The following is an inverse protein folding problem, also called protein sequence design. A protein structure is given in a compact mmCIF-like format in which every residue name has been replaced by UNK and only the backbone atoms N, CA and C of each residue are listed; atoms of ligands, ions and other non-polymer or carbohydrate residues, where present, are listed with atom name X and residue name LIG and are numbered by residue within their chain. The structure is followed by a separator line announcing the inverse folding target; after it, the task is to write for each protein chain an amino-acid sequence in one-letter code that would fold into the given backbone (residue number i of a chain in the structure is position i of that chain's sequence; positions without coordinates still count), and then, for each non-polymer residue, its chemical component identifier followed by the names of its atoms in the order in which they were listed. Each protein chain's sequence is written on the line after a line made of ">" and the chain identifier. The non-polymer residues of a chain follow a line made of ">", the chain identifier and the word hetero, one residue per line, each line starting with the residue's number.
data_IF_891453476281
#
_entry.id   IF_891453476281
#
_cell.length_a   1.000
_cell.length_b   1.000
_cell.length_c   1.000
_cell.angle_alpha   90.00
_cell.angle_beta   90.00
_cell.angle_gamma   90.00
#
_symmetry.space_group_name_H-M   'P 1'
#
loop_
_entity.id
_entity.type
_entity.pdbx_description
1 polymer ?
#
# COMPACT_ATOMS: atom_id res chain seq x y z
N UNK A 1 14.83 -74.15 27.11
CA UNK A 1 14.24 -73.08 27.70
C UNK A 1 14.93 -72.06 26.61
N UNK A 2 14.38 -72.21 25.33
CA UNK A 2 15.23 -71.37 24.39
C UNK A 2 14.19 -70.13 23.53
N UNK A 3 12.80 -70.27 23.86
CA UNK A 3 12.08 -69.47 22.82
C UNK A 3 11.99 -68.33 23.70
N UNK A 4 12.02 -67.83 24.91
CA UNK A 4 11.68 -66.73 25.76
C UNK A 4 12.69 -65.91 25.55
N UNK A 5 13.96 -65.55 25.39
CA UNK A 5 15.02 -64.38 24.82
C UNK A 5 14.69 -63.88 23.55
N UNK A 6 13.71 -64.43 22.86
CA UNK A 6 13.55 -63.79 21.40
C UNK A 6 12.68 -62.89 21.30
N UNK A 7 11.39 -63.02 22.31
CA UNK A 7 10.18 -62.08 22.22
C UNK A 7 10.50 -60.89 22.93
N UNK A 8 11.44 -60.52 23.90
CA UNK A 8 11.84 -59.60 24.53
C UNK A 8 12.62 -58.73 23.92
N UNK A 9 13.35 -59.25 22.32
CA UNK A 9 14.49 -58.08 22.15
C UNK A 9 13.56 -57.44 20.27
N UNK A 10 12.00 -57.48 20.37
CA UNK A 10 11.54 -57.80 19.15
C UNK A 10 10.24 -56.74 20.05
N UNK A 11 9.92 -56.47 21.00
CA UNK A 11 9.56 -55.23 21.72
C UNK A 11 10.12 -53.91 22.29
N UNK A 12 11.19 -54.02 22.37
CA UNK A 12 12.11 -52.91 22.44
C UNK A 12 12.64 -51.92 21.30
N UNK A 13 12.47 -52.61 20.32
CA UNK A 13 12.88 -51.97 18.79
C UNK A 13 11.80 -51.35 18.14
N UNK A 14 10.68 -51.89 18.26
CA UNK A 14 9.39 -51.25 18.05
C UNK A 14 8.91 -49.45 18.63
N UNK A 15 9.34 -49.78 19.77
CA UNK A 15 9.18 -48.66 20.90
C UNK A 15 10.29 -47.29 20.65
N UNK A 16 11.84 -47.28 19.53
CA UNK A 16 12.71 -46.62 19.56
C UNK A 16 12.31 -45.84 18.52
N UNK A 17 11.82 -46.84 17.10
CA UNK A 17 11.20 -46.22 16.06
C UNK A 17 10.59 -45.67 16.07
N UNK A 18 9.09 -45.85 16.91
CA UNK A 18 8.09 -44.87 17.04
C UNK A 18 8.63 -43.79 17.53
N UNK A 19 9.69 -43.77 18.71
CA UNK A 19 9.88 -42.53 19.07
C UNK A 19 11.17 -41.64 18.46
N UNK A 20 11.45 -42.18 17.83
CA UNK A 20 12.41 -41.04 16.74
C UNK A 20 11.02 -40.57 15.51
N UNK A 21 10.30 -41.39 15.03
CA UNK A 21 9.24 -40.48 14.64
C UNK A 21 8.14 -39.41 15.10
N UNK A 22 8.11 -40.21 16.30
CA UNK A 22 7.34 -38.39 16.95
C UNK A 22 8.25 -37.89 17.25
N UNK A 23 9.51 -37.40 17.87
CA UNK A 23 11.06 -36.63 18.02
C UNK A 23 10.94 -36.20 16.28
N UNK A 24 10.67 -36.74 14.94
CA UNK A 24 10.88 -36.21 13.23
C UNK A 24 9.90 -35.43 13.10
N UNK A 25 8.76 -36.15 13.55
CA UNK A 25 7.28 -34.84 13.51
C UNK A 25 6.86 -33.66 13.63
N UNK A 26 7.47 -34.02 15.65
CA UNK A 26 7.23 -32.67 16.32
C UNK A 26 8.30 -31.59 15.28
N UNK A 27 9.64 -32.44 15.29
CA UNK A 27 10.87 -31.00 15.10
C UNK A 27 10.37 -30.30 13.77
N UNK A 28 9.93 -31.33 12.70
CA UNK A 28 9.50 -30.74 11.08
C UNK A 28 8.23 -29.53 11.82
N UNK A 29 7.45 -30.24 12.80
CA UNK A 29 5.94 -28.99 13.16
C UNK A 29 6.52 -27.54 13.46
N UNK A 30 8.09 -27.76 14.02
CA UNK A 30 8.07 -26.50 14.91
C UNK A 30 9.06 -25.79 13.99
N UNK A 31 9.79 -26.47 13.04
CA UNK A 31 10.20 -25.85 11.84
C UNK A 31 9.15 -24.99 10.55
N UNK A 32 7.95 -26.02 10.09
CA UNK A 32 7.19 -25.14 9.83
C UNK A 32 6.52 -24.08 10.38
N UNK A 33 6.70 -24.01 11.88
CA UNK A 33 5.84 -23.08 12.56
C UNK A 33 6.64 -21.89 12.31
N UNK A 34 8.11 -22.24 12.71
CA UNK A 34 8.85 -20.79 12.61
C UNK A 34 9.05 -20.09 11.56
N UNK A 35 8.89 -20.96 10.13
CA UNK A 35 8.84 -20.28 8.72
C UNK A 35 7.51 -19.70 8.46
N UNK A 36 6.52 -20.59 9.23
CA UNK A 36 5.12 -19.75 9.43
C UNK A 36 4.83 -18.31 9.97
N UNK A 37 6.07 -18.05 11.59
CA UNK A 37 5.87 -16.87 11.79
C UNK A 37 7.02 -15.59 11.25
N UNK A 38 8.39 -16.42 10.77
CA UNK A 38 9.33 -15.66 10.06
C UNK A 38 8.11 -15.03 8.47
N UNK A 39 7.19 -15.71 7.90
CA UNK A 39 6.24 -15.02 6.53
C UNK A 39 5.28 -14.30 7.25
N UNK A 40 4.59 -14.16 8.73
CA UNK A 40 4.03 -13.35 9.37
C UNK A 40 4.52 -12.10 9.76
N UNK A 41 5.90 -12.16 10.16
CA UNK A 41 6.95 -11.03 10.54
C UNK A 41 6.83 -9.88 9.42
N UNK A 42 7.21 -10.79 8.01
CA UNK A 42 7.76 -10.35 6.63
C UNK A 42 6.70 -9.44 6.74
N UNK A 43 5.44 -10.35 6.19
CA UNK A 43 3.94 -9.85 5.87
C UNK A 43 3.23 -8.43 6.90
N UNK A 44 3.69 -8.31 8.25
CA UNK A 44 3.75 -7.26 9.24
C UNK A 44 4.54 -6.21 8.48
N UNK A 45 5.40 -6.86 8.28
CA UNK A 45 6.25 -5.21 7.80
C UNK A 45 5.71 -4.80 6.38
N UNK A 46 5.48 -5.56 5.36
CA UNK A 46 5.13 -5.24 3.93
C UNK A 46 3.62 -4.14 4.11
N UNK A 47 3.08 -4.98 5.22
CA UNK A 47 1.31 -4.10 5.30
C UNK A 47 1.98 -3.11 6.06
N UNK A 48 2.89 -2.84 7.30
CA UNK A 48 3.20 -1.84 7.65
C UNK A 48 3.79 -0.63 6.50
N UNK A 49 4.25 -0.94 5.72
CA UNK A 49 5.16 -0.13 4.67
C UNK A 49 4.05 0.48 3.51
N UNK A 50 3.06 -0.26 3.46
CA UNK A 50 1.87 -0.09 2.33
C UNK A 50 0.93 0.57 3.30
N UNK A 51 0.80 0.86 4.60
CA UNK A 51 -0.14 1.31 5.20
C UNK A 51 0.60 3.00 5.68
N UNK A 52 1.79 3.19 5.55
CA UNK A 52 2.25 3.87 6.03
C UNK A 52 2.78 5.10 4.71
N UNK A 53 3.20 4.31 3.21
CA UNK A 53 2.66 4.70 1.94
C UNK A 53 1.36 5.54 1.43
N UNK A 54 0.04 4.61 1.61
CA UNK A 54 -0.59 5.41 1.59
C UNK A 54 -1.11 6.47 2.50
N UNK A 55 -0.56 6.65 3.73
CA UNK A 55 -1.25 7.34 5.03
C UNK A 55 -0.61 8.73 4.52
N UNK A 56 0.63 8.54 3.94
CA UNK A 56 1.78 9.65 2.96
C UNK A 56 1.18 10.46 2.51
N UNK A 57 0.79 9.49 1.18
CA UNK A 57 -0.21 10.23 0.06
C UNK A 57 -1.15 10.82 0.53
N UNK A 58 -2.02 10.45 1.35
CA UNK A 58 -3.08 11.08 1.45
C UNK A 58 -3.14 12.17 2.26
N UNK A 59 -1.98 12.25 3.41
CA UNK A 59 -1.59 13.47 3.90
C UNK A 59 -0.86 14.40 3.02
N UNK A 60 -0.12 14.22 2.02
CA UNK A 60 0.65 15.07 1.09
C UNK A 60 -0.68 15.76 -0.26
N UNK A 61 -1.98 14.70 -0.31
CA UNK A 61 -2.51 15.22 -1.01
C UNK A 61 -3.77 15.99 -0.61
N UNK A 62 -3.94 16.08 0.77
CA UNK A 62 -5.11 17.32 1.92
C UNK A 62 -4.23 18.60 2.05
N UNK A 63 -2.73 18.32 2.06
CA UNK A 63 -1.78 19.61 2.56
C UNK A 63 -2.06 20.53 0.67
N UNK A 64 -1.67 19.35 -0.37
CA UNK A 64 -2.06 20.07 -1.26
C UNK A 64 -3.16 20.80 -1.88
N UNK A 65 -4.28 19.80 -1.94
CA UNK A 65 -5.66 20.23 -2.01
C UNK A 65 -6.28 21.62 -1.45
N UNK A 66 -5.72 21.79 0.20
CA UNK A 66 -5.93 22.81 0.85
C UNK A 66 -5.13 24.14 0.55
N UNK A 67 -4.06 23.66 0.34
CA UNK A 67 -2.65 24.88 -0.43
C UNK A 67 -2.92 25.57 -1.68
N UNK A 68 -3.48 24.43 -2.47
CA UNK A 68 -4.29 25.11 -3.81
C UNK A 68 -5.32 25.51 -3.63
N UNK A 69 -6.11 25.80 -3.06
CA UNK A 69 -7.61 26.24 -2.87
C UNK A 69 -7.57 27.22 -2.26
N UNK A 70 -6.66 27.27 -1.22
CA UNK A 70 -5.90 28.68 -0.69
C UNK A 70 -5.08 29.69 -1.47
N UNK A 71 -4.01 29.39 -2.36
CA UNK A 71 -3.84 29.43 -3.60
C UNK A 71 -4.72 30.67 -4.69
N UNK A 72 -6.05 29.62 -5.28
CA UNK A 72 -7.15 29.96 -5.71
C UNK A 72 -8.06 31.11 -5.11
N UNK A 73 -7.95 30.88 -4.00
CA UNK A 73 -8.84 32.19 -3.15
C UNK A 73 -7.92 33.66 -3.22
N UNK A 74 -6.92 33.19 -3.07
CA UNK A 74 -5.93 34.31 -2.38
C UNK A 74 -5.60 35.56 -4.03
N UNK A 75 -5.70 34.86 -4.87
CA UNK A 75 -5.67 35.31 -6.38
C UNK A 75 -6.89 35.68 -7.04
N UNK A 76 -7.80 35.00 -6.29
CA UNK A 76 -9.14 35.54 -6.77
C UNK A 76 -9.76 36.89 -6.14
N UNK A 77 -9.45 36.96 -4.46
CA UNK A 77 -9.11 37.99 -3.67
C UNK A 77 -8.32 38.97 -4.31
N UNK A 78 -6.99 39.20 -4.80
CA UNK A 78 -6.15 40.12 -5.40
C UNK A 78 -6.69 40.77 -6.41
N UNK A 79 -6.90 39.42 -7.44
CA UNK A 79 -7.32 39.97 -9.00
C UNK A 79 -8.99 40.82 -8.83
N UNK A 80 -9.73 41.05 -7.64
CA UNK A 80 -10.44 41.31 -7.31
C UNK A 80 -11.01 42.24 -6.58
N UNK A 81 -9.61 42.70 -5.94
CA UNK A 81 -9.11 44.14 -5.21
C UNK A 81 -8.58 44.53 -6.27
N UNK A 82 -7.65 44.32 -7.20
CA UNK A 82 -7.26 45.16 -8.19
C UNK A 82 -9.02 45.73 -9.29
N UNK A 83 -9.56 45.15 -9.30
CA UNK A 83 -11.11 45.03 -10.08
C UNK A 83 -11.66 46.13 -9.08
N UNK A 84 -11.89 46.36 -7.75
CA UNK A 84 -12.73 47.13 -6.99
C UNK A 84 -13.59 46.60 -6.84
N UNK A 85 -14.34 45.03 -7.03
CA UNK A 85 -14.93 44.45 -6.10
C UNK A 85 -14.87 42.78 -6.24
N UNK A 86 -14.72 42.25 -5.16
CA UNK A 86 -14.31 40.72 -4.56
C UNK A 86 -14.91 39.79 -5.80
N UNK A 87 -16.41 40.02 -6.29
CA UNK A 87 -17.00 39.70 -6.91
C UNK A 87 -16.64 39.12 -7.98
N UNK A 88 -16.34 40.36 -8.88
CA UNK A 88 -15.38 39.98 -10.18
C UNK A 88 -13.84 39.24 -10.61
N UNK A 89 -13.68 39.23 -9.15
CA UNK A 89 -12.65 38.47 -9.19
C UNK A 89 -12.46 36.60 -9.19
N UNK A 90 -13.61 36.43 -8.50
CA UNK A 90 -14.09 35.14 -8.58
C UNK A 90 -14.70 34.80 -9.61
N UNK A 91 -15.45 35.65 -9.72
CA UNK A 91 -15.83 35.35 -11.53
C UNK A 91 -15.05 35.12 -12.15
N UNK A 92 -13.94 35.79 -12.48
CA UNK A 92 -12.97 35.90 -13.07
C UNK A 92 -12.28 34.47 -13.55
N UNK A 93 -12.00 34.02 -12.03
CA UNK A 93 -11.37 33.26 -11.82
C UNK A 93 -12.22 31.49 -12.15
N UNK A 94 -13.26 31.71 -12.02
CA UNK A 94 -14.63 30.57 -12.17
C UNK A 94 -14.21 30.52 -13.46
N UNK A 95 -14.05 31.54 -14.29
CA UNK A 95 -14.52 31.23 -15.65
C UNK A 95 -13.01 30.84 -16.36
N UNK A 96 -11.97 30.91 -15.93
CA UNK A 96 -10.77 29.76 -16.41
C UNK A 96 -10.79 28.62 -16.37
N UNK A 97 -11.16 28.42 -14.95
CA UNK A 97 -11.18 27.32 -14.58
C UNK A 97 -12.17 26.30 -15.33
N UNK A 98 -13.83 26.87 -15.56
CA UNK A 98 -14.62 26.30 -16.53
C UNK A 98 -13.41 26.14 -18.01
N UNK A 99 -13.27 27.29 -18.37
CA UNK A 99 -12.72 27.32 -19.66
C UNK A 99 -11.22 26.07 -20.14
N UNK A 100 -10.60 25.95 -19.04
CA UNK A 100 -9.33 24.86 -18.71
C UNK A 100 -10.39 23.67 -18.87
N UNK A 101 -11.07 23.50 -18.04
CA UNK A 101 -11.67 22.04 -17.87
C UNK A 101 -12.58 21.59 -19.44
N UNK A 102 -13.31 22.32 -19.82
CA UNK A 102 -13.70 22.83 -21.23
C UNK A 102 -13.19 22.50 -22.20
N UNK A 103 -11.89 23.26 -22.23
CA UNK A 103 -10.79 22.64 -23.21
C UNK A 103 -9.88 21.59 -23.05
N UNK A 104 -9.87 20.23 -21.66
CA UNK A 104 -9.18 19.39 -21.80
C UNK A 104 -10.25 18.45 -21.97
N UNK A 105 -11.54 18.56 -21.27
CA UNK A 105 -12.74 17.40 -21.48
C UNK A 105 -13.11 17.91 -23.13
N UNK A 106 -12.87 18.60 -23.76
CA UNK A 106 -13.52 18.76 -25.37
C UNK A 106 -12.43 18.31 -26.35
N UNK A 107 -11.65 19.42 -26.20
CA UNK A 107 -10.58 19.55 -27.63
C UNK A 107 -9.76 18.19 -27.10
N UNK A 108 -8.69 17.88 -26.16
CA UNK A 108 -7.82 16.95 -25.85
C UNK A 108 -7.50 15.67 -24.62
N UNK A 109 -8.79 15.07 -25.00
CA UNK A 109 -8.81 14.12 -23.63
C UNK A 109 -7.36 13.23 -23.88
N UNK A 110 -7.06 12.83 -25.29
CA UNK A 110 -6.20 11.94 -24.66
C UNK A 110 -4.69 12.46 -24.65
N UNK A 111 -4.41 14.20 -24.68
CA UNK A 111 -3.48 14.60 -23.84
C UNK A 111 -3.56 14.50 -22.31
N UNK A 112 -4.76 14.93 -21.71
CA UNK A 112 -4.84 15.00 -20.13
C UNK A 112 -4.76 13.41 -19.81
N UNK A 113 -4.83 11.98 -20.50
CA UNK A 113 -4.17 10.54 -20.35
C UNK A 113 -2.70 10.38 -20.37
N UNK A 114 -1.95 11.10 -21.31
CA UNK A 114 -1.19 10.88 -21.98
C UNK A 114 0.02 12.00 -20.79
N UNK A 115 -0.47 13.15 -20.26
CA UNK A 115 0.42 13.46 -18.88
C UNK A 115 -0.17 12.89 -18.05
N UNK A 116 -1.22 12.54 -17.90
CA UNK A 116 -1.26 11.38 -16.37
C UNK A 116 -0.25 10.14 -16.54
N UNK A 117 -0.38 9.31 -17.54
CA UNK A 117 0.65 8.46 -17.93
C UNK A 117 2.06 8.47 -17.40
N UNK A 118 2.72 9.60 -18.35
CA UNK A 118 3.87 10.08 -17.79
C UNK A 118 3.94 10.96 -16.69
N UNK A 119 3.32 11.45 -15.75
CA UNK A 119 3.42 11.40 -14.11
C UNK A 119 3.66 10.55 -13.15
N UNK A 120 2.66 9.50 -13.39
CA UNK A 120 2.80 8.08 -13.06
C UNK A 120 4.13 7.22 -13.27
N UNK A 121 4.51 7.29 -14.69
CA UNK A 121 5.91 6.35 -15.05
C UNK A 121 7.08 7.07 -14.58
N UNK A 122 7.17 8.68 -14.43
CA UNK A 122 8.12 9.28 -13.68
C UNK A 122 7.99 9.76 -12.32
N UNK A 123 6.93 9.11 -11.55
CA UNK A 123 7.04 8.92 -10.24
C UNK A 123 7.56 7.26 -9.80
N UNK A 124 7.60 6.34 -10.45
CA UNK A 124 8.10 5.14 -10.67
C UNK A 124 9.34 4.57 -11.04
N UNK A 125 10.20 5.51 -11.39
CA UNK A 125 11.58 5.77 -12.15
C UNK A 125 12.21 7.17 -11.01
#
# INVERSE_FOLDING_TARGET
>A
MQKSDRQLQQEDRKTGVSRLLDDTISSTFDDVKAIIDARLELMKIEFSEKIALLAAVLVIALILLGGTAYLVTTVALFIGELSGRTSLGFLAISLIFIGCFIYFTRFRPSILKEWIQKFIISLYD
#
